data_IF_050110022079
#
_entry.id   IF_050110022079
#
_cell.length_a   1.000
_cell.length_b   1.000
_cell.length_c   1.000
_cell.angle_alpha   90.00
_cell.angle_beta   90.00
_cell.angle_gamma   90.00
#
_symmetry.space_group_name_H-M   'P 1'
#
loop_
_entity.id
_entity.type
_entity.pdbx_description
1 polymer ?
#
# COMPACT_ATOMS: atom_id res chain seq x y z
N UNK A 1 -0.94 18.88 6.57
CA UNK A 1 -0.66 17.31 6.20
C UNK A 1 0.86 17.66 6.36
N UNK A 2 1.88 16.65 6.64
CA UNK A 2 3.24 16.34 7.00
C UNK A 2 3.33 15.41 5.81
N UNK A 3 3.62 15.63 4.31
CA UNK A 3 3.79 14.06 4.12
C UNK A 3 2.69 13.45 3.39
N UNK A 4 2.74 12.09 2.29
CA UNK A 4 1.53 11.32 1.72
C UNK A 4 1.49 10.01 2.40
N UNK A 5 -0.12 9.72 2.50
CA UNK A 5 -0.49 8.08 3.14
C UNK A 5 -0.96 7.71 1.77
N UNK A 6 -0.50 6.42 2.00
CA UNK A 6 -1.63 5.40 1.21
C UNK A 6 -1.77 4.22 2.06
N UNK A 7 -3.06 3.61 1.50
CA UNK A 7 -3.48 2.24 1.51
C UNK A 7 -3.09 1.45 0.96
N UNK A 8 -2.67 -0.11 0.95
CA UNK A 8 -2.51 -1.12 0.42
C UNK A 8 -2.88 -2.20 1.39
N UNK A 9 -4.09 -3.07 0.33
CA UNK A 9 -4.52 -4.33 0.46
C UNK A 9 -3.98 -5.47 -0.01
N UNK A 10 -3.55 -6.08 0.53
CA UNK A 10 -3.41 -7.90 -0.05
C UNK A 10 -4.15 -8.59 0.68
N UNK A 11 -4.57 -9.92 -0.51
CA UNK A 11 -5.27 -10.69 -0.09
C UNK A 11 -4.49 -11.41 0.09
N UNK A 12 -4.42 -13.47 0.63
CA UNK A 12 -3.99 -14.29 0.62
C UNK A 12 -4.95 -15.19 0.40
N UNK A 13 -4.98 -16.24 -0.84
CA UNK A 13 -5.70 -17.27 -0.97
C UNK A 13 -5.38 -18.43 -1.13
N UNK A 14 -5.46 -19.44 -1.41
CA UNK A 14 -4.16 -20.94 -1.13
C UNK A 14 -2.79 -20.78 -1.02
N UNK A 15 -2.44 -19.93 -0.36
CA UNK A 15 -0.95 -19.65 0.39
C UNK A 15 -0.47 -18.32 -0.60
N UNK A 16 -1.20 -18.00 -2.23
CA UNK A 16 -0.45 -17.12 -3.13
C UNK A 16 -0.69 -15.12 -2.16
N UNK A 17 0.16 -14.56 -2.36
CA UNK A 17 -0.76 -13.42 -1.92
C UNK A 17 -0.87 -12.55 -3.31
N UNK A 18 -1.91 -11.73 -3.22
CA UNK A 18 -2.54 -10.99 -4.44
C UNK A 18 -2.30 -9.26 -3.61
N UNK A 19 -1.42 -8.86 -4.16
CA UNK A 19 -1.71 -7.40 -4.84
C UNK A 19 -2.59 -6.85 -4.81
N UNK A 20 -3.05 -5.66 -4.17
CA UNK A 20 -4.31 -4.91 -4.77
C UNK A 20 -5.73 -5.46 -5.20
N UNK A 21 -6.14 -6.69 -4.22
CA UNK A 21 -7.28 -7.43 -4.90
C UNK A 21 -8.51 -7.01 -4.88
N UNK A 22 -9.49 -7.18 -6.11
CA UNK A 22 -10.29 -7.06 -6.27
C UNK A 22 -11.89 -7.76 -5.43
N UNK A 23 -12.74 -7.51 -5.29
CA UNK A 23 -13.86 -8.03 -4.17
C UNK A 23 -13.86 -9.06 -4.61
N UNK A 24 -13.81 -9.45 -5.94
CA UNK A 24 -14.60 -11.23 -5.97
C UNK A 24 -13.21 -11.91 -5.02
N UNK A 25 -12.00 -11.61 -5.31
CA UNK A 25 -11.16 -12.31 -4.43
C UNK A 25 -10.74 -11.63 -2.99
N UNK A 26 -11.44 -10.84 -2.44
CA UNK A 26 -11.62 -10.38 -1.05
C UNK A 26 -12.64 -11.41 -0.56
N UNK A 27 -13.51 -11.63 -1.29
CA UNK A 27 -14.58 -12.41 -0.73
C UNK A 27 -14.76 -13.96 -0.86
N UNK A 28 -13.10 -14.76 -1.49
CA UNK A 28 -12.86 -15.90 -1.58
C UNK A 28 -11.33 -16.11 -0.68
N UNK A 29 -10.88 -14.80 -0.29
CA UNK A 29 -9.62 -14.85 0.75
C UNK A 29 -9.52 -15.88 1.88
N UNK A 30 -8.50 -16.27 1.87
CA UNK A 30 -8.51 -16.83 3.58
C UNK A 30 -7.85 -15.81 4.65
N UNK A 31 -7.16 -14.66 3.95
CA UNK A 31 -6.66 -13.72 4.72
C UNK A 31 -6.73 -12.43 4.29
N UNK A 32 -7.29 -11.78 4.75
CA UNK A 32 -6.98 -10.27 4.06
C UNK A 32 -5.94 -8.86 5.04
N UNK A 33 -4.90 -8.95 4.57
CA UNK A 33 -4.27 -7.75 5.48
C UNK A 33 -4.42 -6.15 4.55
N UNK A 34 -4.75 -4.90 5.58
CA UNK A 34 -4.87 -3.32 4.92
C UNK A 34 -3.63 -2.96 5.54
N UNK A 35 -2.61 -2.36 4.83
CA UNK A 35 -1.11 -1.60 5.58
C UNK A 35 -1.99 -0.20 5.06
N UNK A 36 -1.69 0.60 5.94
CA UNK A 36 -1.15 2.42 5.50
C UNK A 36 0.28 2.11 5.72
N UNK A 37 0.90 3.09 4.79
CA UNK A 37 1.77 3.27 5.11
C UNK A 37 1.74 5.11 5.05
N UNK A 38 3.04 5.98 5.41
CA UNK A 38 3.27 7.22 5.57
C UNK A 38 4.54 7.41 5.01
N UNK A 39 4.51 8.75 3.95
CA UNK A 39 6.31 8.80 3.25
C UNK A 39 6.11 10.49 3.90
N UNK A 40 7.18 10.92 4.96
CA UNK A 40 7.78 11.57 5.48
C UNK A 40 8.73 12.47 4.34
N UNK A 41 9.33 13.93 4.87
CA UNK A 41 10.23 14.70 3.86
C UNK A 41 11.32 13.58 3.66
N UNK A 42 12.02 12.85 4.72
CA UNK A 42 13.08 12.30 4.61
C UNK A 42 13.15 10.81 3.71
N UNK A 43 11.88 10.60 2.76
CA UNK A 43 11.10 9.83 2.26
C UNK A 43 11.69 8.17 3.06
N UNK A 44 11.46 8.46 4.49
CA UNK A 44 11.12 7.07 4.62
C UNK A 44 9.69 6.36 5.24
N UNK A 45 9.67 6.31 4.28
CA UNK A 45 7.98 4.89 4.58
C UNK A 45 7.96 4.25 5.39
N UNK A 46 7.34 4.47 6.53
CA UNK A 46 7.06 4.10 7.87
C UNK A 46 5.31 3.42 7.54
N UNK A 47 4.95 2.65 8.34
CA UNK A 47 4.13 1.56 8.33
C UNK A 47 3.10 2.45 9.62
N UNK A 48 1.93 2.88 9.26
CA UNK A 48 1.03 3.57 10.43
C UNK A 48 0.14 2.46 11.15
N UNK A 49 -0.33 1.88 10.13
CA UNK A 49 -1.65 1.29 11.04
C UNK A 49 -1.57 -0.20 9.63
N UNK A 50 -1.87 -1.39 10.42
CA UNK A 50 -2.18 -2.87 9.81
C UNK A 50 -3.65 -3.15 10.43
N UNK A 51 -4.42 -3.55 9.60
CA UNK A 51 -5.54 -4.21 9.82
C UNK A 51 -5.42 -6.02 9.33
N UNK A 52 -6.04 -6.68 9.60
CA UNK A 52 -6.16 -7.75 9.22
C UNK A 52 -7.21 -8.77 9.66
N UNK A 53 -7.74 -9.17 8.38
CA UNK A 53 -8.69 -10.26 8.47
C UNK A 53 -8.18 -11.62 8.50
N UNK A 54 -9.09 -12.77 9.01
CA UNK A 54 -8.69 -14.02 8.77
C UNK A 54 -7.95 -14.92 9.58
N UNK A 55 -6.90 -16.22 8.90
CA UNK A 55 -6.25 -17.00 10.09
C UNK A 55 -5.01 -16.76 9.16
N UNK A 56 -3.84 -16.33 9.39
CA UNK A 56 -2.38 -16.33 9.51
C UNK A 56 -1.35 -16.87 9.96
N UNK A 57 0.10 -16.88 9.70
CA UNK A 57 1.14 -17.11 9.84
C UNK A 57 1.85 -16.08 9.85
N UNK A 58 2.98 -15.78 11.34
CA UNK A 58 3.81 -14.86 10.49
C UNK A 58 4.59 -14.60 9.91
N UNK A 59 4.74 -15.37 9.31
CA UNK A 59 5.98 -15.90 7.66
C UNK A 59 5.14 -15.05 6.69
N UNK A 60 3.73 -15.45 6.67
CA UNK A 60 2.51 -15.02 5.78
C UNK A 60 2.65 -13.82 5.53
N UNK A 61 2.71 -12.72 6.91
CA UNK A 61 2.53 -11.29 7.33
C UNK A 61 3.60 -10.98 7.11
N UNK A 62 4.74 -11.17 7.17
CA UNK A 62 5.61 -11.03 7.35
C UNK A 62 6.20 -10.27 5.92
N UNK A 63 6.04 -11.46 4.53
CA UNK A 63 5.80 -11.52 3.74
C UNK A 63 5.02 -10.37 2.66
N UNK A 64 3.79 -10.43 3.17
CA UNK A 64 2.94 -9.61 2.82
C UNK A 64 3.10 -8.09 3.56
N UNK A 65 3.73 -7.54 4.32
CA UNK A 65 4.32 -6.50 4.63
C UNK A 65 5.48 -6.24 3.69
N UNK A 66 6.04 -7.01 3.59
CA UNK A 66 7.31 -6.46 2.50
C UNK A 66 6.87 -6.20 1.05
N UNK A 67 5.91 -6.89 0.68
CA UNK A 67 4.83 -6.86 -0.39
C UNK A 67 4.54 -5.15 -1.26
N UNK A 68 3.71 -5.02 0.28
CA UNK A 68 3.57 -3.70 0.60
C UNK A 68 3.98 -2.41 0.82
N UNK A 69 5.25 -2.81 1.38
CA UNK A 69 6.23 -1.85 1.48
C UNK A 69 6.60 -1.42 0.37
N UNK A 70 6.71 -2.01 -0.75
CA UNK A 70 7.44 -2.23 -1.79
C UNK A 70 6.68 -1.23 -2.81
N UNK A 71 5.44 -1.77 -2.78
CA UNK A 71 3.68 -1.38 -3.79
C UNK A 71 3.49 0.02 -3.26
N UNK A 72 3.92 0.08 -1.69
CA UNK A 72 3.78 2.03 -1.48
C UNK A 72 4.47 2.97 -1.51
N UNK A 73 6.39 2.45 -2.00
CA UNK A 73 6.86 3.35 -2.85
C UNK A 73 6.45 3.87 -3.97
N UNK A 74 6.08 2.71 -4.70
CA UNK A 74 5.70 3.13 -6.19
C UNK A 74 4.04 3.61 -6.37
N UNK A 75 3.20 4.03 -5.58
CA UNK A 75 2.19 4.83 -5.29
C UNK A 75 2.50 6.38 -4.82
N UNK A 76 3.75 6.24 -3.73
CA UNK A 76 4.23 7.56 -3.81
C UNK A 76 4.91 8.37 -4.58
N UNK A 77 5.57 7.72 -5.59
CA UNK A 77 6.41 8.08 -6.53
C UNK A 77 5.55 8.26 -7.53
N UNK A 78 4.24 7.72 -8.07
CA UNK A 78 3.08 7.90 -9.05
C UNK A 78 2.25 9.39 -8.65
N UNK A 79 2.32 9.46 -7.55
CA UNK A 79 1.23 11.08 -6.61
C UNK A 79 2.49 11.99 -6.34
N UNK A 80 3.76 11.74 -6.61
CA UNK A 80 4.91 12.89 -6.63
C UNK A 80 5.13 13.07 -8.03
N UNK A 81 5.31 12.62 -8.85
CA UNK A 81 5.31 12.60 -10.71
C UNK A 81 3.94 13.31 -10.77
N UNK A 82 2.56 13.27 -10.58
CA UNK A 82 1.47 13.94 -10.74
C UNK A 82 1.72 15.33 -10.35
N UNK A 83 1.70 15.19 -8.89
CA UNK A 83 1.62 16.70 -8.07
C UNK A 83 2.83 17.96 -9.10
N UNK A 84 4.00 16.89 -9.01
CA UNK A 84 4.56 17.56 -9.99
C UNK A 84 3.99 17.75 -11.39
N UNK A 85 3.95 17.38 -12.26
CA UNK A 85 2.79 17.38 -13.44
C UNK A 85 2.20 18.99 -13.42
N UNK A 86 1.02 18.60 -12.64
CA UNK A 86 0.17 19.22 -12.25
C UNK A 86 0.64 20.61 -11.71
N UNK A 87 1.45 20.87 -10.97
CA UNK A 87 2.24 21.94 -10.34
C UNK A 87 2.85 23.17 -11.23
N UNK A 88 3.37 22.27 -12.03
CA UNK A 88 3.90 22.34 -13.52
C UNK A 88 3.23 23.47 -14.82
N UNK A 89 1.52 23.17 -14.54
CA UNK A 89 0.91 23.64 -15.62
C UNK A 89 0.16 25.00 -14.96
N UNK A 90 -0.28 24.58 -13.70
CA UNK A 90 -0.42 26.07 -13.09
C UNK A 90 0.46 26.97 -12.85
N UNK A 91 1.61 26.89 -13.11
CA UNK A 91 2.90 27.67 -12.93
C UNK A 91 2.66 29.20 -14.15
N UNK A 92 2.05 28.40 -15.34
CA UNK A 92 2.03 29.57 -16.31
C UNK A 92 0.48 29.70 -16.53
N UNK A 93 -0.27 29.73 -15.92
CA UNK A 93 -1.91 30.58 -15.99
C UNK A 93 -1.64 31.56 -14.87
#
# INVERSE_FOLDING_TARGET
>A
MNGMFCGITIAVSQGNLILDPVGAQCSSADTIYTFAFHSSENESTRMVACDTDGVFDYSTFEAARALAKQASTDVFVFYREILQRKLSVDIWK
#
